data_IF_426065466867
#
_entry.id   IF_426065466867
#
_cell.length_a   1.000
_cell.length_b   1.000
_cell.length_c   1.000
_cell.angle_alpha   90.00
_cell.angle_beta   90.00
_cell.angle_gamma   90.00
#
_symmetry.space_group_name_H-M   'P 1'
#
loop_
_entity.id
_entity.type
_entity.pdbx_description
1 polymer ?
#
# COMPACT_ATOMS: atom_id res chain seq x y z
N UNK A 1 -17.71 27.76 -89.85
CA UNK A 1 -18.40 28.04 -89.10
C UNK A 1 -18.27 27.02 -87.99
N UNK A 2 -17.08 27.19 -86.96
CA UNK A 2 -17.21 25.59 -85.99
C UNK A 2 -17.69 26.09 -84.85
N UNK A 3 -19.04 25.32 -84.68
CA UNK A 3 -19.39 25.07 -83.21
C UNK A 3 -19.05 24.92 -82.34
N UNK A 4 -18.39 25.35 -81.34
CA UNK A 4 -17.37 24.63 -79.82
C UNK A 4 -18.95 24.28 -79.09
N UNK A 5 -19.04 22.94 -79.20
CA UNK A 5 -19.74 22.66 -77.58
C UNK A 5 -18.77 22.41 -75.99
N UNK A 6 -19.37 23.43 -74.96
CA UNK A 6 -18.53 23.19 -73.73
C UNK A 6 -19.46 22.45 -73.17
N UNK A 7 -19.12 21.17 -72.58
CA UNK A 7 -19.93 20.06 -71.68
C UNK A 7 -18.89 20.42 -70.33
N UNK A 8 -20.04 21.11 -69.54
CA UNK A 8 -20.07 21.01 -68.38
C UNK A 8 -20.28 19.98 -67.68
N UNK A 9 -19.33 19.17 -66.78
CA UNK A 9 -19.38 18.57 -66.08
C UNK A 9 -19.52 18.78 -64.69
N UNK A 10 -20.54 18.52 -64.15
CA UNK A 10 -21.37 18.80 -62.81
C UNK A 10 -20.40 17.96 -61.34
N UNK A 11 -19.30 17.93 -61.09
CA UNK A 11 -18.79 16.99 -59.84
C UNK A 11 -19.87 17.58 -58.59
N UNK A 12 -20.42 16.21 -58.19
CA UNK A 12 -21.31 16.08 -56.93
C UNK A 12 -20.41 15.90 -56.08
N UNK A 13 -19.71 16.97 -54.87
CA UNK A 13 -18.56 16.65 -54.06
C UNK A 13 -20.04 16.25 -52.61
N UNK A 14 -20.13 14.95 -52.73
CA UNK A 14 -20.75 14.50 -51.42
C UNK A 14 -20.01 14.34 -50.42
N UNK A 15 -20.40 15.61 -49.55
CA UNK A 15 -19.93 15.29 -47.99
C UNK A 15 -20.36 15.03 -46.91
N UNK A 16 -19.87 13.40 -46.50
CA UNK A 16 -20.26 12.79 -45.50
C UNK A 16 -20.16 13.09 -44.45
N UNK A 17 -20.99 13.93 -43.64
CA UNK A 17 -20.74 14.43 -41.68
C UNK A 17 -20.65 12.93 -41.16
N UNK A 18 -19.54 12.62 -40.63
CA UNK A 18 -19.85 11.80 -39.60
C UNK A 18 -20.16 12.37 -38.32
N UNK A 19 -21.41 12.14 -37.84
CA UNK A 19 -22.03 12.02 -36.48
C UNK A 19 -21.38 11.58 -35.59
N UNK A 20 -20.20 11.63 -34.86
CA UNK A 20 -20.23 10.80 -33.90
C UNK A 20 -20.89 11.18 -32.67
N UNK A 21 -22.09 10.15 -32.59
CA UNK A 21 -22.64 10.42 -31.40
C UNK A 21 -21.71 9.25 -30.45
N UNK A 22 -21.15 9.81 -29.40
CA UNK A 22 -20.77 9.64 -28.25
C UNK A 22 -22.24 8.57 -27.53
N UNK A 23 -22.13 7.85 -27.84
CA UNK A 23 -23.02 6.29 -26.93
C UNK A 23 -22.03 5.95 -25.67
N UNK A 24 -22.27 6.64 -25.15
CA UNK A 24 -22.21 6.53 -23.66
C UNK A 24 -22.91 4.72 -22.85
N UNK A 25 -21.91 4.32 -23.21
CA UNK A 25 -21.55 3.18 -22.64
C UNK A 25 -23.04 2.90 -20.94
N UNK A 26 -24.02 2.13 -21.82
CA UNK A 26 -24.74 1.60 -20.51
C UNK A 26 -24.24 1.27 -19.42
N UNK A 27 -24.32 1.54 -17.80
CA UNK A 27 -23.71 1.20 -16.74
C UNK A 27 -24.15 -0.22 -16.29
N UNK A 28 -23.83 -1.58 -16.33
CA UNK A 28 -24.04 -2.68 -15.49
C UNK A 28 -24.82 -2.06 -14.17
N UNK A 29 -25.89 -2.46 -14.00
CA UNK A 29 -26.17 -2.32 -12.78
C UNK A 29 -26.35 -3.61 -11.75
N UNK A 30 -25.33 -4.07 -11.56
CA UNK A 30 -24.96 -5.01 -10.46
C UNK A 30 -24.17 -4.60 -9.60
N UNK A 31 -24.90 -3.93 -9.35
CA UNK A 31 -23.39 -3.06 -8.14
C UNK A 31 -23.97 -3.67 -6.35
N UNK A 32 -22.78 -3.94 -6.11
CA UNK A 32 -22.69 -4.55 -4.34
C UNK A 32 -22.18 -3.96 -3.51
N UNK A 33 -22.60 -3.83 -1.88
CA UNK A 33 -21.81 -3.19 -1.34
C UNK A 33 -20.75 -3.54 -1.07
N UNK A 34 -19.59 -2.80 -1.30
CA UNK A 34 -18.67 -2.77 -1.01
C UNK A 34 -17.61 -3.11 0.84
N UNK A 35 -17.11 -4.19 0.86
CA UNK A 35 -16.63 -4.83 2.29
C UNK A 35 -15.99 -3.63 3.62
N UNK A 36 -15.73 -2.20 2.81
CA UNK A 36 -15.57 -1.39 3.71
C UNK A 36 -16.47 -0.06 3.63
N UNK A 37 -17.77 -0.67 3.39
CA UNK A 37 -18.97 -0.21 3.94
C UNK A 37 -19.32 -0.45 5.81
N UNK A 38 -19.88 0.96 6.26
CA UNK A 38 -20.27 0.73 7.94
C UNK A 38 -21.30 -0.21 7.48
N UNK A 39 -21.50 -0.63 8.63
CA UNK A 39 -22.55 -1.90 9.09
C UNK A 39 -23.18 -0.92 9.10
N UNK A 40 -24.24 -1.72 8.29
CA UNK A 40 -26.02 -1.34 8.14
C UNK A 40 -25.89 -0.44 6.64
N UNK A 41 -24.80 0.24 6.23
CA UNK A 41 -24.93 1.10 5.00
C UNK A 41 -24.67 0.19 3.92
N UNK A 42 -25.10 0.68 2.90
CA UNK A 42 -25.33 0.21 1.25
C UNK A 42 -24.62 0.69 0.68
N UNK A 43 -23.76 2.06 0.84
CA UNK A 43 -22.40 2.23 0.23
C UNK A 43 -21.49 2.64 0.81
N UNK A 44 -20.19 2.83 0.37
CA UNK A 44 -19.92 2.30 -1.04
C UNK A 44 -20.06 0.93 -1.90
N UNK A 45 -20.31 0.82 -2.81
CA UNK A 45 -20.99 0.42 -4.12
C UNK A 45 -19.83 -0.30 -4.95
N UNK A 46 -19.71 -1.61 -5.31
CA UNK A 46 -18.64 -1.44 -6.38
C UNK A 46 -19.76 -2.72 -7.96
N UNK A 47 -19.44 -2.19 -8.81
CA UNK A 47 -20.33 -3.09 -9.83
C UNK A 47 -19.22 -4.11 -10.42
N UNK A 48 -19.58 -4.92 -11.53
CA UNK A 48 -19.04 -6.21 -12.11
C UNK A 48 -17.61 -5.19 -13.48
N UNK A 49 -18.08 -3.51 -13.73
CA UNK A 49 -17.28 -3.47 -14.47
C UNK A 49 -16.17 -2.05 -13.40
N UNK A 50 -16.60 -2.64 -11.96
CA UNK A 50 -14.98 -1.94 -11.12
C UNK A 50 -15.39 -0.59 -10.88
N UNK A 51 -16.73 0.08 -11.19
CA UNK A 51 -17.19 1.22 -10.80
C UNK A 51 -17.70 1.72 -9.44
N UNK A 52 -17.18 2.82 -8.64
CA UNK A 52 -17.94 2.62 -7.59
C UNK A 52 -18.92 3.94 -7.69
N UNK A 53 -20.36 3.25 -6.84
CA UNK A 53 -20.95 4.19 -6.60
C UNK A 53 -21.19 4.49 -4.98
N UNK A 54 -21.34 5.99 -5.06
CA UNK A 54 -21.78 6.58 -3.28
C UNK A 54 -22.39 7.27 -3.72
N UNK A 55 -23.67 7.02 -2.54
CA UNK A 55 -24.55 8.35 -1.90
C UNK A 55 -24.70 9.38 -1.26
N UNK A 56 -25.05 10.28 -0.67
CA UNK A 56 -25.09 11.17 0.16
C UNK A 56 -26.19 12.22 0.45
N UNK A 57 -27.09 12.62 1.34
CA UNK A 57 -27.99 13.52 1.34
C UNK A 57 -27.23 15.09 1.93
N UNK A 58 -27.26 15.83 0.85
CA UNK A 58 -27.33 16.82 1.20
C UNK A 58 -28.03 18.33 0.15
N UNK A 59 -29.03 18.19 0.97
CA UNK A 59 -30.48 19.12 0.13
C UNK A 59 -29.74 20.19 0.11
N UNK A 60 -29.04 21.42 0.84
CA UNK A 60 -28.51 22.24 0.44
C UNK A 60 -26.99 22.31 -0.15
N UNK A 61 -27.12 21.32 -0.78
CA UNK A 61 -25.25 21.75 -1.05
C UNK A 61 -25.80 21.77 -3.48
N UNK A 62 -24.80 22.73 -3.80
CA UNK A 62 -24.49 23.05 -5.27
C UNK A 62 -23.94 21.86 -5.89
N UNK A 63 -23.37 21.45 -5.52
CA UNK A 63 -22.42 20.83 -6.55
C UNK A 63 -21.49 19.37 -5.39
N UNK A 64 -21.79 18.19 -5.40
CA UNK A 64 -20.87 16.99 -4.92
C UNK A 64 -20.92 16.13 -5.97
N UNK A 65 -18.99 16.00 -5.66
CA UNK A 65 -18.04 15.24 -6.34
C UNK A 65 -17.81 13.91 -5.81
N UNK A 66 -17.42 12.88 -6.13
CA UNK A 66 -16.91 11.61 -5.86
C UNK A 66 -15.34 11.88 -6.45
N UNK A 67 -14.05 11.85 -5.63
CA UNK A 67 -12.84 12.10 -6.07
C UNK A 67 -12.08 11.16 -5.25
N UNK A 68 -11.72 9.95 -6.45
CA UNK A 68 -11.03 8.55 -6.76
C UNK A 68 -10.19 9.09 -7.72
N UNK A 69 -9.23 8.13 -7.41
CA UNK A 69 -7.78 7.85 -8.30
C UNK A 69 -7.90 9.16 -8.92
N UNK A 70 -7.38 10.37 -8.27
CA UNK A 70 -7.09 11.58 -8.76
C UNK A 70 -8.39 12.42 -9.87
N UNK A 71 -9.57 11.41 -9.92
CA UNK A 71 -10.54 12.23 -10.52
C UNK A 71 -11.57 12.41 -10.04
N UNK A 72 -12.57 13.30 -10.29
CA UNK A 72 -13.66 13.94 -9.54
C UNK A 72 -15.02 13.92 -10.24
N UNK A 73 -15.94 12.91 -10.33
CA UNK A 73 -17.04 12.73 -10.63
C UNK A 73 -17.95 13.47 -10.00
N UNK A 74 -18.59 14.24 -11.07
CA UNK A 74 -20.33 15.11 -10.55
C UNK A 74 -21.11 14.05 -10.15
N UNK A 75 -22.08 13.91 -8.88
CA UNK A 75 -23.30 13.24 -8.43
C UNK A 75 -24.26 13.97 -9.25
N UNK A 76 -25.41 13.44 -9.08
CA UNK A 76 -26.62 13.76 -9.27
C UNK A 76 -27.57 13.87 -8.07
N UNK A 77 -28.00 15.35 -8.10
CA UNK A 77 -29.16 15.54 -6.69
C UNK A 77 -30.79 14.87 -7.15
N UNK A 78 -31.67 14.09 -6.52
CA UNK A 78 -32.63 13.97 -6.65
C UNK A 78 -33.72 14.40 -5.96
N UNK A 79 -34.56 14.45 -6.03
CA UNK A 79 -35.97 15.53 -5.23
C UNK A 79 -35.95 15.81 -4.33
N UNK A 80 -35.25 14.97 -3.32
CA UNK A 80 -35.16 14.70 -1.96
C UNK A 80 -33.77 14.93 -1.27
N UNK A 81 -32.80 16.05 -2.17
CA UNK A 81 -31.62 16.26 -1.96
C UNK A 81 -30.74 14.95 -1.83
N UNK A 82 -30.97 13.57 -2.02
CA UNK A 82 -30.40 12.83 -2.45
C UNK A 82 -29.01 12.58 -3.62
N UNK A 83 -27.70 12.60 -3.49
CA UNK A 83 -26.95 12.75 -4.38
C UNK A 83 -25.94 11.47 -4.29
N UNK A 84 -26.34 10.84 -5.60
CA UNK A 84 -25.96 9.62 -6.37
C UNK A 84 -24.71 10.15 -7.13
N UNK A 85 -24.10 9.19 -7.53
CA UNK A 85 -22.83 9.38 -8.68
C UNK A 85 -21.66 8.07 -8.66
N UNK A 86 -21.37 7.61 -9.90
CA UNK A 86 -20.28 6.79 -10.00
C UNK A 86 -18.96 7.40 -10.45
N UNK A 87 -18.07 6.52 -10.71
CA UNK A 87 -16.35 7.09 -11.07
C UNK A 87 -16.52 6.23 -12.37
N UNK A 88 -15.43 6.26 -13.29
CA UNK A 88 -15.34 5.17 -14.42
C UNK A 88 -14.53 3.56 -13.65
N UNK A 89 -14.69 2.87 -14.32
CA UNK A 89 -13.73 1.83 -13.55
C UNK A 89 -12.65 1.89 -13.27
N UNK A 90 -12.15 1.45 -11.85
CA UNK A 90 -11.31 1.69 -10.89
C UNK A 90 -10.09 0.50 -11.11
N UNK A 91 -9.03 0.19 -10.53
CA UNK A 91 -8.27 -0.70 -10.31
C UNK A 91 -8.45 -1.77 -9.47
N UNK A 92 -8.25 -3.26 -9.30
CA UNK A 92 -8.69 -3.67 -8.15
C UNK A 92 -7.73 -3.38 -6.93
N UNK A 93 -8.40 -3.79 -5.78
CA UNK A 93 -8.21 -3.75 -4.46
C UNK A 93 -8.88 -2.16 -3.97
N UNK A 94 -7.74 -1.99 -3.18
CA UNK A 94 -7.90 -0.66 -1.94
C UNK A 94 -7.46 0.79 -3.00
N UNK A 95 -9.19 1.61 -2.76
CA UNK A 95 -8.72 2.59 -2.90
C UNK A 95 -9.26 4.02 -1.93
N UNK A 96 -8.36 5.02 -1.73
CA UNK A 96 -8.61 6.03 -0.80
C UNK A 96 -9.84 6.42 -1.67
N UNK A 97 -10.79 7.56 -1.14
CA UNK A 97 -11.64 8.40 -1.83
C UNK A 97 -12.00 9.50 -0.86
N UNK A 98 -12.56 10.10 -1.23
CA UNK A 98 -13.50 11.44 -0.62
C UNK A 98 -14.79 11.98 -1.48
N UNK A 99 -15.39 12.75 -0.74
CA UNK A 99 -16.44 13.74 -1.16
C UNK A 99 -16.26 15.13 -1.32
N UNK A 100 -16.52 15.41 -2.10
CA UNK A 100 -16.04 17.36 -2.74
C UNK A 100 -17.68 17.57 -2.17
N UNK A 101 -17.70 18.15 -1.29
CA UNK A 101 -19.64 19.11 -1.18
C UNK A 101 -18.98 20.47 -1.45
N UNK A 102 -19.30 21.53 -2.18
CA UNK A 102 -19.44 22.72 -2.65
C UNK A 102 -17.67 23.05 -2.34
N UNK A 103 -16.82 22.35 -2.77
CA UNK A 103 -15.23 22.37 -3.06
C UNK A 103 -14.99 21.79 -1.87
N UNK A 104 -15.27 21.51 -0.22
CA UNK A 104 -14.84 21.01 0.60
C UNK A 104 -14.90 19.86 0.58
N UNK A 105 -13.54 18.95 0.82
CA UNK A 105 -13.09 17.87 0.98
C UNK A 105 -13.76 17.03 2.32
N UNK A 106 -14.83 16.23 1.94
CA UNK A 106 -14.84 15.55 3.31
C UNK A 106 -14.94 13.99 3.16
N UNK A 107 -14.56 13.22 4.03
CA UNK A 107 -14.99 11.95 4.36
C UNK A 107 -16.57 11.42 3.88
N UNK A 108 -16.87 10.42 3.39
CA UNK A 108 -18.03 9.56 3.02
C UNK A 108 -18.50 9.03 4.56
N UNK A 109 -20.02 9.49 5.41
CA UNK A 109 -20.12 8.54 6.31
C UNK A 109 -20.67 7.43 6.45
N UNK A 110 -20.53 6.80 4.90
CA UNK A 110 -21.25 5.46 5.05
C UNK A 110 -19.97 4.64 4.51
N UNK A 111 -19.01 5.24 4.69
CA UNK A 111 -17.55 4.54 4.03
C UNK A 111 -16.84 3.94 6.02
N UNK A 112 -16.27 2.68 6.18
CA UNK A 112 -15.36 2.97 6.81
C UNK A 112 -13.86 4.04 7.15
N UNK A 113 -13.04 4.51 7.96
CA UNK A 113 -12.10 5.13 7.98
C UNK A 113 -11.17 4.95 8.07
N UNK A 114 -10.15 5.14 7.21
CA UNK A 114 -8.54 4.97 7.01
C UNK A 114 -7.60 5.97 7.19
N UNK A 115 -6.36 6.06 7.62
CA UNK A 115 -5.40 6.93 7.58
C UNK A 115 -4.64 6.95 6.41
N UNK A 116 -4.34 8.09 5.87
CA UNK A 116 -3.57 7.56 4.26
C UNK A 116 -3.66 9.30 3.85
N UNK A 117 -2.62 9.18 3.01
CA UNK A 117 -2.92 10.81 1.87
C UNK A 117 -2.12 11.97 3.10
N UNK A 118 -1.84 11.51 4.28
CA UNK A 118 -2.08 12.27 5.78
C UNK A 118 -3.06 12.69 6.46
N UNK A 119 -4.38 12.13 6.20
CA UNK A 119 -5.51 12.25 7.08
C UNK A 119 -6.46 11.31 6.96
N UNK A 120 -7.80 11.07 7.67
CA UNK A 120 -8.57 10.34 7.85
C UNK A 120 -9.57 10.69 7.10
N UNK A 121 -9.93 10.19 6.29
CA UNK A 121 -10.67 9.58 4.94
C UNK A 121 -11.44 8.49 4.58
N UNK A 122 -12.27 8.34 3.42
CA UNK A 122 -12.67 6.96 3.09
C UNK A 122 -12.29 5.94 2.89
N UNK A 123 -12.56 4.86 1.89
CA UNK A 123 -12.13 4.01 0.99
C UNK A 123 -12.55 2.71 1.00
N UNK A 124 -12.56 2.39 -0.40
CA UNK A 124 -13.64 1.51 -1.26
C UNK A 124 -12.51 0.20 -1.18
N UNK A 125 -13.10 -1.27 -1.05
CA UNK A 125 -12.47 -2.06 -1.41
C UNK A 125 -13.01 -2.41 -3.20
N UNK A 126 -12.35 -2.43 -4.09
CA UNK A 126 -12.71 -2.57 -5.07
C UNK A 126 -12.18 -4.53 -5.77
N UNK A 127 -13.34 -5.42 -5.95
CA UNK A 127 -13.03 -6.67 -5.50
C UNK A 127 -11.92 -7.42 -6.63
N UNK A 128 -10.75 -7.80 -6.15
CA UNK A 128 -9.44 -8.60 -6.94
C UNK A 128 -9.96 -9.81 -7.44
N UNK A 129 -9.63 -10.09 -8.48
CA UNK A 129 -9.55 -11.75 -8.80
C UNK A 129 -8.82 -12.64 -8.09
N UNK A 130 -7.95 -12.29 -7.07
CA UNK A 130 -7.13 -13.04 -6.24
C UNK A 130 -7.05 -12.91 -4.92
N UNK A 131 -8.40 -12.06 -3.95
CA UNK A 131 -8.21 -11.12 -2.83
C UNK A 131 -8.69 -12.76 -1.82
N UNK A 132 -8.80 -13.50 -2.75
CA UNK A 132 -8.99 -14.80 -1.38
C UNK A 132 -7.79 -15.17 -0.22
N UNK A 133 -6.03 -14.49 -0.61
CA UNK A 133 -5.15 -14.31 0.37
C UNK A 133 -5.71 -13.35 1.41
N UNK A 134 -6.33 -12.62 1.57
CA UNK A 134 -6.72 -11.49 2.46
C UNK A 134 -8.11 -11.46 2.72
N UNK A 135 -8.94 -12.13 2.04
CA UNK A 135 -10.25 -11.96 2.90
C UNK A 135 -10.11 -12.91 4.22
N UNK A 136 -11.35 -12.25 5.11
CA UNK A 136 -11.63 -12.65 6.25
C UNK A 136 -12.74 -14.37 5.90
N UNK A 137 -11.79 -15.35 6.47
CA UNK A 137 -11.86 -16.55 6.48
C UNK A 137 -12.10 -17.07 7.65
N UNK A 138 -13.05 -18.34 7.70
CA UNK A 138 -13.21 -19.49 8.62
C UNK A 138 -12.03 -20.20 9.02
N UNK A 139 -11.10 -19.21 9.62
CA UNK A 139 -9.57 -20.20 10.31
C UNK A 139 -9.34 -19.65 11.35
N UNK A 140 -8.13 -20.17 11.91
CA UNK A 140 -8.22 -19.56 13.41
C UNK A 140 -7.50 -18.10 13.54
N UNK A 141 -7.97 -17.11 14.15
CA UNK A 141 -7.21 -15.32 13.70
C UNK A 141 -6.78 -15.39 14.98
N UNK A 142 -5.21 -14.34 14.99
CA UNK A 142 -4.38 -13.81 15.82
C UNK A 142 -5.45 -12.50 15.80
N UNK A 143 -4.64 -11.63 16.82
CA UNK A 143 -5.38 -10.40 17.40
C UNK A 143 -3.96 -9.52 17.09
N UNK A 144 -5.02 -8.15 16.92
CA UNK A 144 -3.79 -6.65 16.63
C UNK A 144 -4.66 -6.09 17.98
N UNK A 145 -3.41 -5.48 18.73
CA UNK A 145 -3.63 -5.05 19.90
C UNK A 145 -2.37 -3.87 19.49
N UNK A 146 -3.23 -2.98 20.55
CA UNK A 146 -2.60 -1.55 20.37
C UNK A 146 -1.95 -1.02 21.79
N UNK A 147 -1.18 -0.70 21.46
CA UNK A 147 0.62 -0.33 22.64
C UNK A 147 1.20 0.93 22.85
N UNK A 148 0.75 1.51 23.78
CA UNK A 148 1.19 2.74 23.77
C UNK A 148 2.63 2.86 24.72
N UNK A 149 3.14 3.30 24.35
CA UNK A 149 4.42 3.81 25.35
C UNK A 149 5.24 4.88 24.95
N UNK A 150 6.14 5.27 25.78
CA UNK A 150 7.03 6.12 26.09
C UNK A 150 7.91 6.09 25.36
N UNK A 151 8.43 6.82 24.40
CA UNK A 151 9.99 6.91 23.59
C UNK A 151 11.03 7.73 24.30
N UNK A 152 12.05 7.49 24.61
CA UNK A 152 13.27 7.73 25.36
C UNK A 152 13.67 8.43 24.17
N UNK A 153 13.47 8.58 23.15
CA UNK A 153 14.52 8.77 21.70
C UNK A 153 13.67 9.63 21.26
N UNK A 154 12.49 9.79 21.02
CA UNK A 154 11.18 10.72 20.84
C UNK A 154 10.92 11.66 22.08
N UNK A 155 11.03 11.68 23.49
CA UNK A 155 10.96 12.58 24.29
C UNK A 155 9.24 12.64 24.61
N UNK A 156 8.30 10.92 24.03
CA UNK A 156 6.66 11.52 23.70
C UNK A 156 6.19 10.39 23.78
N UNK A 157 4.93 10.23 23.93
CA UNK A 157 3.94 8.76 23.76
C UNK A 157 3.65 8.91 22.79
N UNK A 158 4.20 7.39 22.27
CA UNK A 158 4.25 7.27 20.72
C UNK A 158 3.39 5.61 21.20
N UNK A 159 2.46 5.25 20.17
CA UNK A 159 1.91 4.53 19.78
C UNK A 159 2.12 2.60 18.56
N UNK A 160 2.33 2.01 18.55
CA UNK A 160 2.58 0.64 17.94
C UNK A 160 0.94 -0.37 18.02
N UNK A 161 0.94 -0.80 17.00
CA UNK A 161 0.15 -2.15 16.45
C UNK A 161 0.88 -3.06 16.37
N UNK A 162 0.23 -4.57 17.29
CA UNK A 162 1.09 -5.45 17.25
C UNK A 162 0.47 -6.76 16.75
N UNK A 163 0.99 -7.19 15.98
CA UNK A 163 -0.52 -8.93 15.11
C UNK A 163 0.71 -9.64 16.36
N UNK A 164 -0.26 -10.65 17.11
CA UNK A 164 0.42 -12.12 17.65
C UNK A 164 -0.23 -12.83 16.71
N UNK A 165 -0.23 -14.07 16.34
CA UNK A 165 -0.46 -15.06 15.82
C UNK A 165 -1.66 -16.33 16.55
N UNK A 166 -2.42 -16.88 15.62
CA UNK A 166 -3.18 -17.76 15.95
C UNK A 166 -2.56 -18.74 17.17
N UNK A 167 -3.51 -18.59 18.43
CA UNK A 167 -2.85 -19.50 19.58
C UNK A 167 -2.15 -18.87 20.66
N UNK A 168 -1.35 -17.74 20.20
CA UNK A 168 -0.02 -16.69 21.28
C UNK A 168 -0.77 -16.87 22.50
N UNK A 169 -2.20 -16.46 22.89
CA UNK A 169 -2.33 -16.09 24.38
C UNK A 169 -2.75 -17.84 25.27
N UNK A 170 -2.79 -18.49 24.46
CA UNK A 170 -2.87 -19.62 24.77
C UNK A 170 -1.76 -20.74 25.16
N UNK A 171 -0.67 -20.29 24.16
CA UNK A 171 0.81 -21.49 24.58
C UNK A 171 1.87 -20.32 24.82
N UNK A 172 1.33 -20.17 26.13
CA UNK A 172 2.54 -19.25 26.95
C UNK A 172 3.91 -19.88 26.93
N UNK A 173 3.94 -21.03 26.25
CA UNK A 173 5.86 -21.11 26.58
C UNK A 173 6.34 -21.06 25.17
N UNK A 174 5.41 -20.90 24.44
CA UNK A 174 5.57 -20.59 22.81
C UNK A 174 6.90 -19.27 22.41
N UNK A 175 7.80 -19.15 22.10
CA UNK A 175 8.07 -18.07 21.33
C UNK A 175 8.39 -17.75 20.07
N UNK A 176 8.40 -16.69 19.37
CA UNK A 176 8.01 -16.49 18.39
C UNK A 176 9.06 -15.26 17.00
N UNK A 177 9.44 -15.68 16.71
CA UNK A 177 10.33 -14.66 14.98
C UNK A 177 9.04 -13.27 15.27
N UNK A 178 10.36 -12.01 15.26
CA UNK A 178 9.31 -10.76 14.81
C UNK A 178 9.65 -10.04 13.65
N UNK A 179 8.55 -9.89 13.19
CA UNK A 179 8.77 -8.79 12.11
C UNK A 179 8.52 -7.48 12.36
N UNK A 180 8.77 -6.03 11.96
CA UNK A 180 9.35 -5.06 12.23
C UNK A 180 8.40 -4.36 10.50
N UNK A 181 7.30 -4.16 10.47
CA UNK A 181 6.68 -3.68 9.20
C UNK A 181 6.34 -2.58 8.94
N UNK A 182 6.71 -2.03 8.10
CA UNK A 182 6.56 -0.10 8.14
C UNK A 182 6.00 0.31 6.99
N UNK A 183 4.55 1.23 7.47
CA UNK A 183 4.51 2.02 6.48
C UNK A 183 5.05 2.68 5.52
N UNK A 184 4.02 3.58 4.53
CA UNK A 184 3.98 4.35 3.88
C UNK A 184 4.49 5.88 4.16
N UNK A 185 5.05 7.35 3.21
CA UNK A 185 4.54 8.49 3.19
C UNK A 185 2.99 8.37 3.27
N UNK A 186 2.49 9.66 4.42
CA UNK A 186 1.32 9.83 4.34
C UNK A 186 0.57 8.91 4.98
N UNK A 187 1.01 7.60 5.64
CA UNK A 187 -0.20 6.91 6.46
C UNK A 187 0.90 6.79 7.75
N UNK A 188 0.10 5.55 8.73
CA UNK A 188 0.44 5.48 9.90
C UNK A 188 0.65 4.26 10.42
N UNK A 189 0.83 4.21 11.82
CA UNK A 189 0.70 3.01 12.24
C UNK A 189 -0.18 1.84 12.10
N UNK A 190 -1.38 2.52 11.61
CA UNK A 190 -2.96 1.45 11.77
C UNK A 190 -2.79 0.84 9.93
N UNK A 191 -1.94 1.53 9.46
CA UNK A 191 -2.29 0.86 7.58
C UNK A 191 -1.89 -0.49 7.49
N UNK A 192 -0.81 -0.92 8.29
CA UNK A 192 -0.88 -2.70 7.61
C UNK A 192 -2.29 -3.20 8.38
N UNK A 193 -2.65 -3.00 9.53
CA UNK A 193 -3.19 -4.12 9.65
C UNK A 193 -4.85 -3.96 9.63
N UNK A 194 -4.90 -2.29 8.76
CA UNK A 194 -6.30 -1.71 8.17
C UNK A 194 -6.23 -1.94 6.87
N UNK A 195 -6.29 -1.19 5.71
CA UNK A 195 -5.90 -1.31 4.36
C UNK A 195 -5.24 -2.41 3.94
N UNK A 196 -4.19 -2.80 4.94
CA UNK A 196 -3.27 -4.18 4.16
C UNK A 196 -3.55 -4.96 4.14
N UNK A 197 -4.03 -5.29 5.39
CA UNK A 197 -4.80 -6.45 6.18
C UNK A 197 -3.83 -7.63 6.68
N UNK A 198 -2.88 -7.13 6.97
CA UNK A 198 -1.88 -8.18 6.98
C UNK A 198 -1.83 -9.03 7.96
N UNK A 199 -2.99 -8.72 9.41
CA UNK A 199 -3.25 -9.43 10.01
C UNK A 199 -4.20 -10.95 9.15
N UNK A 200 -4.93 -10.85 8.47
CA UNK A 200 -5.66 -11.77 7.55
C UNK A 200 -5.03 -12.45 6.58
N UNK A 201 -3.89 -11.92 5.99
CA UNK A 201 -2.95 -12.38 5.55
C UNK A 201 -2.22 -13.61 6.10
N UNK A 202 -1.94 -12.76 7.30
CA UNK A 202 -1.09 -14.37 7.77
C UNK A 202 -2.04 -15.16 8.86
N UNK A 203 -3.04 -14.91 9.07
CA UNK A 203 -4.17 -16.12 9.66
C UNK A 203 -3.94 -17.09 8.51
N UNK A 204 -4.65 -16.26 7.31
CA UNK A 204 -4.53 -17.50 6.26
C UNK A 204 -3.65 -18.35 5.78
N UNK A 205 -2.30 -17.50 5.50
CA UNK A 205 -0.90 -18.26 5.53
C UNK A 205 -1.12 -19.27 6.73
N UNK A 206 -0.86 -18.89 7.99
CA UNK A 206 -0.45 -19.78 8.56
C UNK A 206 -1.98 -21.12 8.93
N UNK A 207 -2.84 -20.73 8.65
CA UNK A 207 -3.66 -21.68 8.51
C UNK A 207 -3.69 -22.57 7.09
N UNK A 208 -3.12 -22.10 6.13
CA UNK A 208 -2.41 -23.07 4.86
C UNK A 208 -1.46 -23.60 5.09
N UNK A 209 -0.28 -23.80 6.12
CA UNK A 209 0.54 -23.91 6.47
C UNK A 209 1.62 -23.73 5.43
N UNK A 210 1.29 -22.29 5.17
CA UNK A 210 2.07 -21.64 4.14
C UNK A 210 3.42 -20.96 4.72
N UNK A 211 2.82 -20.10 5.72
CA UNK A 211 3.97 -19.40 7.03
C UNK A 211 3.68 -20.31 7.96
N UNK A 212 5.29 -19.47 8.84
CA UNK A 212 5.49 -19.84 10.56
C UNK A 212 4.93 -19.03 11.51
N UNK A 213 4.12 -18.88 12.46
CA UNK A 213 3.41 -17.95 13.32
C UNK A 213 4.80 -17.05 13.55
N UNK A 214 4.41 -15.32 13.48
CA UNK A 214 5.49 -14.73 13.86
C UNK A 214 4.79 -13.47 14.13
N UNK A 215 5.35 -12.72 15.18
CA UNK A 215 4.84 -11.46 15.81
C UNK A 215 4.86 -10.33 14.51
N UNK A 216 4.06 -9.56 14.09
CA UNK A 216 4.21 -7.98 13.66
C UNK A 216 4.11 -6.84 14.33
N UNK A 217 5.14 -6.19 14.54
CA UNK A 217 5.62 -5.20 14.87
C UNK A 217 5.24 -4.04 13.91
N UNK A 218 3.79 -3.16 14.01
CA UNK A 218 3.88 -1.57 12.95
C UNK A 218 3.70 -0.46 13.52
N UNK A 219 5.36 0.30 13.49
CA UNK A 219 5.12 1.67 14.73
C UNK A 219 4.99 2.76 13.43
N UNK A 220 4.77 3.98 14.21
CA UNK A 220 4.67 5.29 13.19
C UNK A 220 6.37 5.39 12.61
N UNK A 221 6.70 4.92 11.71
CA UNK A 221 8.01 5.83 11.02
C UNK A 221 8.10 7.11 10.58
N UNK A 222 7.44 7.78 11.08
CA UNK A 222 7.00 9.39 11.00
C UNK A 222 7.92 10.11 11.72
N UNK A 223 8.99 10.29 12.02
CA UNK A 223 9.51 11.35 13.08
C UNK A 223 9.40 12.43 12.54
N UNK A 224 9.16 13.63 13.57
CA UNK A 224 8.72 14.40 13.48
C UNK A 224 9.50 15.61 13.65
N UNK A 225 11.35 15.28 13.57
CA UNK A 225 12.22 16.50 13.85
C UNK A 225 11.73 17.26 12.12
N UNK A 226 11.21 18.05 12.19
CA UNK A 226 11.29 18.74 10.63
C UNK A 226 12.87 19.42 10.73
N UNK A 227 13.70 18.17 10.26
CA UNK A 227 14.94 19.26 9.40
C UNK A 227 13.99 19.57 8.20
N UNK A 228 15.56 20.56 7.96
CA UNK A 228 15.53 21.74 7.23
C UNK A 228 14.73 20.98 5.88
N UNK A 229 13.32 21.18 4.67
CA UNK A 229 13.50 21.02 3.67
C UNK A 229 15.07 20.87 2.83
N UNK A 230 15.23 19.42 1.91
CA UNK A 230 15.80 19.78 0.75
C UNK A 230 16.45 20.70 0.34
N UNK A 231 17.69 21.32 0.57
CA UNK A 231 17.69 22.36 -0.56
C UNK A 231 17.39 22.05 -2.29
N UNK A 232 16.79 22.27 -2.95
CA UNK A 232 16.88 22.23 -4.42
C UNK A 232 18.59 21.56 -5.16
N UNK A 233 17.96 20.58 -5.48
CA UNK A 233 18.93 19.96 -6.18
C UNK A 233 20.01 19.12 -4.54
N UNK A 234 19.82 18.54 -3.75
CA UNK A 234 20.10 17.76 -3.06
C UNK A 234 19.57 16.28 -3.23
N UNK A 235 20.53 15.26 -2.52
CA UNK A 235 19.96 13.86 -3.19
C UNK A 235 18.78 13.39 -1.94
N UNK A 236 17.54 12.89 -2.82
CA UNK A 236 16.66 12.44 -2.03
C UNK A 236 16.74 10.78 -1.23
N UNK A 237 16.95 10.44 -0.35
CA UNK A 237 16.05 11.25 1.10
C UNK A 237 17.88 11.79 1.40
N UNK A 238 17.95 12.63 2.62
CA UNK A 238 18.83 13.11 2.42
C UNK A 238 19.81 12.62 3.61
N UNK A 239 21.27 12.98 3.73
CA UNK A 239 21.76 12.07 4.39
C UNK A 239 20.61 12.11 6.20
N UNK A 240 20.77 10.98 7.25
CA UNK A 240 20.22 10.94 8.14
C UNK A 240 18.98 11.59 8.67
N UNK A 241 18.03 10.82 7.45
CA UNK A 241 16.48 11.03 7.52
C UNK A 241 16.13 10.17 7.90
N UNK A 242 16.89 8.95 7.64
CA UNK A 242 15.70 8.32 9.11
C UNK A 242 16.70 7.49 10.46
N UNK A 243 17.48 8.45 10.46
CA UNK A 243 18.25 8.61 12.16
C UNK A 243 17.26 8.37 13.42
N UNK A 244 16.48 9.27 13.05
CA UNK A 244 15.30 8.96 14.16
C UNK A 244 14.64 8.12 14.40
N UNK A 245 14.10 7.86 13.57
CA UNK A 245 13.35 6.45 13.24
C UNK A 245 14.20 5.17 13.45
N UNK A 246 15.34 5.04 13.07
CA UNK A 246 16.28 4.16 13.24
C UNK A 246 16.59 4.11 15.18
N UNK A 247 16.75 5.13 15.79
CA UNK A 247 16.90 5.33 17.22
C UNK A 247 15.97 4.98 17.95
N UNK A 248 14.56 5.32 17.64
CA UNK A 248 13.29 4.70 18.39
C UNK A 248 13.71 3.68 17.92
N UNK A 249 13.41 2.93 16.76
CA UNK A 249 13.63 1.51 16.19
C UNK A 249 13.86 0.55 17.22
N UNK A 250 15.39 0.78 17.38
CA UNK A 250 16.82 0.01 18.14
C UNK A 250 16.81 0.17 19.65
N UNK A 251 16.32 1.25 20.18
CA UNK A 251 16.50 1.56 21.45
C UNK A 251 15.19 1.37 22.32
N UNK A 252 14.42 2.05 21.88
CA UNK A 252 12.90 1.92 22.17
C UNK A 252 12.07 0.56 22.08
N UNK A 253 11.78 0.36 20.87
CA UNK A 253 10.65 -0.64 20.01
C UNK A 253 11.36 -1.77 20.49
N UNK A 254 12.29 -2.50 19.99
CA UNK A 254 12.98 -3.93 19.71
C UNK A 254 13.06 -3.95 21.47
N UNK A 255 13.51 -3.57 22.07
CA UNK A 255 14.04 -3.61 23.90
C UNK A 255 12.46 -4.14 24.15
N UNK A 256 11.42 -2.50 23.91
CA UNK A 256 10.13 -3.36 24.42
C UNK A 256 9.53 -4.31 24.44
N UNK A 257 9.70 -4.74 23.01
CA UNK A 257 8.80 -6.07 22.21
C UNK A 257 9.54 -7.22 22.77
N UNK A 258 10.87 -7.59 22.97
CA UNK A 258 11.24 -8.24 23.56
C UNK A 258 11.41 -8.68 25.12
N UNK A 259 10.84 -7.53 25.46
CA UNK A 259 10.49 -7.43 27.00
C UNK A 259 9.39 -8.19 27.16
N UNK A 260 8.48 -7.59 26.91
CA UNK A 260 6.69 -7.32 26.95
C UNK A 260 5.90 -8.91 26.16
N UNK A 261 6.55 -9.07 24.42
CA UNK A 261 6.20 -10.07 24.26
C UNK A 261 7.09 -11.25 24.40
N UNK A 262 6.76 -12.60 23.86
CA UNK A 262 6.91 -13.85 23.77
C UNK A 262 8.11 -14.37 22.55
N UNK A 263 9.09 -13.31 22.27
CA UNK A 263 9.86 -13.21 21.40
C UNK A 263 11.01 -13.79 21.24
N UNK A 264 12.13 -14.73 20.47
CA UNK A 264 13.12 -15.25 19.95
C UNK A 264 14.17 -13.72 19.49
N UNK A 265 14.76 -13.37 20.78
CA UNK A 265 15.36 -12.16 20.96
C UNK A 265 16.70 -12.12 20.22
N UNK A 266 16.88 -12.67 18.98
CA UNK A 266 18.26 -12.93 18.22
C UNK A 266 18.05 -12.40 16.90
N UNK A 267 19.08 -12.00 15.99
CA UNK A 267 19.49 -11.64 14.86
C UNK A 267 18.45 -12.53 13.74
N UNK A 268 18.55 -13.66 13.84
CA UNK A 268 18.31 -15.06 12.98
C UNK A 268 16.80 -14.84 13.42
N UNK A 269 15.98 -14.17 13.97
CA UNK A 269 14.21 -14.67 14.14
C UNK A 269 13.88 -13.14 14.39
N UNK A 270 14.77 -12.07 13.54
CA UNK A 270 14.53 -10.70 13.23
C UNK A 270 14.27 -10.52 12.11
N UNK A 271 13.63 -10.13 11.40
CA UNK A 271 12.88 -9.24 10.13
C UNK A 271 12.42 -7.86 9.98
N UNK A 272 12.92 -6.67 9.37
CA UNK A 272 12.51 -5.72 9.03
C UNK A 272 11.72 -5.51 7.27
N UNK A 273 10.59 -4.97 7.02
CA UNK A 273 10.15 -4.85 5.94
C UNK A 273 8.92 -3.71 6.23
N UNK A 274 9.30 -3.32 4.97
CA UNK A 274 7.80 -1.79 4.72
C UNK A 274 7.65 -1.40 3.46
N UNK A 275 6.81 -0.72 3.56
CA UNK A 275 6.10 -0.48 1.90
C UNK A 275 6.58 1.13 1.77
N UNK A 276 7.19 1.49 0.26
CA UNK A 276 7.35 2.85 0.01
C UNK A 276 8.16 3.77 0.80
N UNK A 277 8.12 4.72 1.66
CA UNK A 277 9.00 5.03 2.53
C UNK A 277 9.62 4.14 3.66
N UNK A 278 8.35 3.02 4.01
CA UNK A 278 9.13 2.30 4.78
C UNK A 278 10.41 1.27 4.32
N UNK A 279 10.37 0.98 2.86
CA UNK A 279 11.09 0.55 2.02
C UNK A 279 12.43 0.99 2.25
N UNK A 280 12.34 2.59 2.24
CA UNK A 280 13.54 3.40 2.28
C UNK A 280 14.24 3.40 3.30
N UNK A 281 13.24 3.04 4.65
CA UNK A 281 13.88 3.24 5.90
C UNK A 281 13.89 1.46 6.29
N UNK A 282 13.44 0.73 5.85
CA UNK A 282 14.05 -0.70 5.84
C UNK A 282 15.79 -0.39 5.63
N UNK A 283 16.00 -0.14 4.21
CA UNK A 283 17.07 -0.03 3.42
C UNK A 283 18.23 0.41 4.49
N UNK A 284 17.86 1.79 4.59
CA UNK A 284 18.77 2.85 5.15
C UNK A 284 19.02 1.68 6.66
N UNK A 285 18.48 1.65 7.57
CA UNK A 285 18.35 1.06 9.11
C UNK A 285 19.07 -0.22 8.82
N UNK A 286 19.02 -1.04 7.97
CA UNK A 286 19.00 -2.66 8.11
C UNK A 286 21.19 -2.43 7.24
N UNK A 287 21.19 -1.55 6.43
CA UNK A 287 22.72 -1.54 6.22
C UNK A 287 23.11 -0.91 7.16
N UNK A 288 23.03 0.22 7.89
CA UNK A 288 23.74 1.01 9.05
C UNK A 288 23.42 -0.76 10.38
N UNK A 289 22.66 -1.03 10.53
CA UNK A 289 22.49 -2.65 11.41
C UNK A 289 22.68 -3.79 10.59
N UNK A 290 23.78 -4.06 10.24
CA UNK A 290 23.52 -5.38 9.58
C UNK A 290 23.34 -7.05 10.79
N UNK A 291 24.23 -6.63 11.53
CA UNK A 291 23.79 -7.52 13.11
C UNK A 291 22.52 -7.69 13.43
N UNK A 292 21.90 -6.67 13.51
CA UNK A 292 20.43 -6.66 13.76
C UNK A 292 19.43 -7.78 13.00
N UNK A 293 19.17 -7.43 11.53
CA UNK A 293 18.32 -8.14 11.13
C UNK A 293 18.76 -9.47 10.36
N UNK A 294 18.47 -10.54 10.13
CA UNK A 294 18.35 -11.43 9.32
C UNK A 294 17.87 -11.17 7.68
N UNK A 295 16.62 -10.77 7.90
CA UNK A 295 15.73 -10.74 6.57
C UNK A 295 15.35 -9.57 6.30
N UNK A 296 15.16 -9.31 4.98
CA UNK A 296 14.60 -8.29 4.50
C UNK A 296 14.19 -7.70 3.59
N UNK A 297 12.76 -7.11 4.00
CA UNK A 297 11.88 -6.73 2.56
C UNK A 297 11.70 -5.38 2.18
N UNK A 298 11.57 -4.86 1.13
CA UNK A 298 11.09 -3.80 0.44
C UNK A 298 10.48 -3.74 -0.63
N UNK A 299 9.09 -3.09 -0.26
CA UNK A 299 8.14 -3.32 -1.15
C UNK A 299 8.12 -1.74 -1.54
N UNK A 300 8.43 -1.67 -2.83
CA UNK A 300 7.89 0.09 -3.54
C UNK A 300 9.05 0.61 -2.91
N UNK A 301 9.82 0.70 -2.41
CA UNK A 301 10.94 1.12 -1.49
C UNK A 301 12.00 1.39 -1.81
N UNK A 302 12.68 0.93 -2.85
CA UNK A 302 14.05 0.65 -3.15
C UNK A 302 14.53 0.04 -3.01
N UNK A 303 16.02 -0.30 -3.75
CA UNK A 303 16.49 -1.53 -3.73
C UNK A 303 18.00 -1.09 -3.08
N UNK A 304 18.89 -2.82 -3.03
CA UNK A 304 20.13 -2.31 -2.44
C UNK A 304 21.00 -3.11 -3.39
N UNK A 305 22.07 -3.05 -3.96
CA UNK A 305 23.29 -3.57 -4.91
C UNK A 305 24.04 -3.75 -4.38
N UNK A 306 25.03 -4.50 -4.66
CA UNK A 306 26.46 -4.93 -4.35
C UNK A 306 27.27 -3.72 -4.09
N UNK A 307 27.46 -2.44 -4.38
CA UNK A 307 28.22 -1.22 -3.77
C UNK A 307 27.78 -1.07 -2.42
N UNK A 308 26.13 -1.12 -1.99
CA UNK A 308 25.75 -1.01 -0.84
C UNK A 308 26.04 -2.22 0.25
N UNK A 309 26.09 -3.24 -0.16
CA UNK A 309 26.31 -4.40 0.67
C UNK A 309 27.97 -4.26 1.30
N UNK A 310 29.23 -4.14 -0.21
CA UNK A 310 30.32 -4.06 0.21
C UNK A 310 31.13 -2.89 1.07
N UNK A 311 29.77 -1.69 1.48
CA UNK A 311 29.75 -0.87 2.10
C UNK A 311 29.35 -1.03 3.71
N UNK A 312 28.43 -1.91 3.75
CA UNK A 312 27.99 -2.81 4.69
C UNK A 312 28.46 -3.53 5.63
N UNK A 313 30.01 -3.73 6.48
CA UNK A 313 30.44 -4.89 6.73
C UNK A 313 29.71 -5.73 7.56
N UNK A 314 29.54 -6.98 7.16
CA UNK A 314 28.76 -8.25 8.07
C UNK A 314 27.35 -8.20 7.07
N UNK A 315 26.96 -7.61 6.16
CA UNK A 315 25.57 -7.49 5.82
C UNK A 315 25.48 -8.91 5.03
N UNK A 316 26.00 -9.37 3.95
CA UNK A 316 26.50 -10.35 3.23
C UNK A 316 26.18 -11.70 4.14
N UNK A 317 26.91 -11.83 5.19
CA UNK A 317 27.20 -13.04 6.37
C UNK A 317 25.91 -13.03 7.21
N UNK A 318 25.67 -11.85 7.09
CA UNK A 318 24.10 -12.02 8.14
C UNK A 318 23.13 -11.81 8.05
N UNK A 319 22.73 -11.07 6.35
CA UNK A 319 21.02 -11.13 5.78
C UNK A 319 20.91 -12.89 5.28
N UNK A 320 20.25 -13.58 5.82
CA UNK A 320 19.68 -14.58 4.87
C UNK A 320 18.76 -14.70 3.97
N UNK A 321 18.06 -13.32 3.71
CA UNK A 321 16.63 -13.69 2.86
C UNK A 321 16.86 -11.51 2.61
N UNK A 322 17.06 -11.56 1.28
CA UNK A 322 16.20 -10.23 0.83
C UNK A 322 15.23 -10.29 -0.09
N UNK A 323 14.04 -9.34 0.14
CA UNK A 323 12.94 -9.45 -0.86
C UNK A 323 12.92 -8.22 -0.97
N UNK A 324 12.92 -8.08 -2.79
CA UNK A 324 12.26 -6.78 -3.33
C UNK A 324 11.40 -6.85 -4.08
N UNK A 325 10.16 -5.71 -3.63
CA UNK A 325 8.98 -5.63 -4.92
C UNK A 325 8.36 -4.45 -4.98
N UNK A 326 7.72 -5.01 -6.54
CA UNK A 326 7.38 -3.86 -7.02
C UNK A 326 5.99 -3.98 -7.89
N UNK A 327 4.98 -2.91 -8.07
CA UNK A 327 3.92 -3.25 -8.83
C UNK A 327 4.41 -3.30 -10.15
N UNK A 328 3.90 -3.83 -11.36
CA UNK A 328 4.48 -3.88 -12.68
C UNK A 328 4.22 -2.38 -12.96
N UNK A 329 3.23 -1.53 -12.99
CA UNK A 329 3.27 -0.11 -13.36
C UNK A 329 3.85 0.74 -13.12
N UNK A 330 5.10 0.26 -12.04
CA UNK A 330 6.11 1.60 -11.36
C UNK A 330 7.33 0.95 -11.89
N UNK A 331 7.41 -0.03 -12.97
CA UNK A 331 8.67 -0.43 -13.12
C UNK A 331 9.40 0.31 -14.06
N UNK A 332 8.34 1.63 -15.30
CA UNK A 332 9.08 2.35 -16.04
C UNK A 332 9.48 3.62 -14.75
N UNK A 333 8.97 3.72 -13.73
CA UNK A 333 9.23 5.26 -12.95
C UNK A 333 11.07 5.24 -12.92
N UNK A 334 11.40 6.66 -13.28
CA UNK A 334 12.79 6.69 -12.51
C UNK A 334 13.06 6.81 -11.21
N UNK A 335 11.99 7.03 -10.49
CA UNK A 335 12.15 6.81 -9.48
C UNK A 335 12.41 5.80 -8.28
N UNK A 336 11.83 4.15 -9.23
CA UNK A 336 12.06 2.63 -9.10
C UNK A 336 13.41 2.38 -9.10
N UNK A 337 14.11 2.92 -10.28
CA UNK A 337 15.66 2.69 -10.90
C UNK A 337 16.35 3.43 -10.16
N UNK A 338 16.38 4.98 -9.05
CA UNK A 338 17.42 5.64 -8.54
C UNK A 338 18.08 4.51 -8.33
N UNK A 339 18.34 4.15 -7.33
CA UNK A 339 19.69 2.86 -6.96
C UNK A 339 20.22 1.69 -8.41
N UNK A 340 19.51 2.01 -9.35
CA UNK A 340 20.11 1.34 -10.45
C UNK A 340 18.31 0.00 -10.44
N UNK A 341 18.34 -0.77 -11.17
CA UNK A 341 17.45 -1.61 -11.87
C UNK A 341 17.11 -2.55 -10.97
N UNK A 342 15.77 -2.85 -9.85
CA UNK A 342 16.06 -3.79 -9.02
C UNK A 342 16.02 -5.09 -9.21
N UNK A 343 15.70 -5.56 -10.31
CA UNK A 343 15.43 -6.78 -11.05
C UNK A 343 17.58 -7.23 -11.15
N UNK A 344 18.08 -6.49 -11.71
CA UNK A 344 19.49 -6.29 -12.15
C UNK A 344 20.52 -6.42 -10.87
N UNK A 345 19.83 -5.41 -9.65
CA UNK A 345 20.45 -5.82 -8.35
C UNK A 345 20.30 -6.83 -7.82
N UNK A 346 19.06 -7.73 -7.91
CA UNK A 346 18.75 -8.74 -6.97
C UNK A 346 19.81 -9.66 -7.84
N UNK A 347 19.88 -10.03 -9.25
CA UNK A 347 20.39 -10.60 -10.07
C UNK A 347 21.92 -10.96 -9.96
N UNK A 348 22.83 -9.17 -9.38
CA UNK A 348 24.14 -9.66 -9.01
C UNK A 348 24.49 -9.75 -7.74
N UNK A 349 23.22 -9.78 -6.58
CA UNK A 349 23.15 -10.01 -5.22
C UNK A 349 23.49 -11.80 -5.53
N UNK A 350 22.37 -12.26 -6.13
CA UNK A 350 22.88 -13.64 -6.40
C UNK A 350 23.90 -13.89 -6.76
N UNK A 351 24.53 -13.56 -7.67
CA UNK A 351 26.15 -13.68 -8.11
C UNK A 351 27.31 -13.73 -7.46
N UNK A 352 26.88 -12.86 -6.47
CA UNK A 352 28.19 -13.02 -5.15
C UNK A 352 27.30 -13.88 -4.24
N UNK A 353 26.16 -15.04 -3.79
CA UNK A 353 25.97 -15.50 -3.00
C UNK A 353 24.87 -15.27 -2.24
N UNK A 354 23.95 -14.10 -2.59
CA UNK A 354 23.22 -13.97 -1.57
C UNK A 354 21.56 -14.53 -1.96
N UNK A 355 21.08 -14.50 -0.65
CA UNK A 355 19.54 -15.46 -1.07
C UNK A 355 18.68 -14.41 -1.54
N UNK A 356 18.60 -13.94 -2.98
CA UNK A 356 17.91 -12.36 -2.52
C UNK A 356 16.87 -12.68 -4.18
N UNK A 357 15.34 -12.21 -4.02
CA UNK A 357 13.96 -12.08 -4.23
C UNK A 357 13.63 -11.02 -4.97
N UNK A 358 13.52 -11.04 -6.27
CA UNK A 358 12.71 -9.84 -7.11
C UNK A 358 11.12 -10.69 -7.23
N UNK A 359 10.37 -10.01 -6.64
CA UNK A 359 8.75 -9.82 -7.04
C UNK A 359 8.38 -8.50 -7.33
N UNK A 360 7.20 -9.16 -9.08
CA UNK A 360 7.02 -7.96 -9.52
C UNK A 360 5.09 -8.37 -9.48
N UNK A 361 4.34 -7.48 -8.91
CA UNK A 361 2.75 -7.82 -8.59
C UNK A 361 2.13 -7.11 -9.83
N UNK A 362 1.90 -8.18 -10.28
CA UNK A 362 1.49 -7.85 -12.22
C UNK A 362 -0.25 -6.80 -11.74
N UNK A 363 -0.39 -6.01 -12.91
CA UNK A 363 -1.29 -5.33 -13.08
C UNK A 363 -1.39 -4.14 -12.13
N UNK A 364 -0.54 -4.15 -11.35
CA UNK A 364 -0.50 -2.79 -9.92
C UNK A 364 0.35 -1.97 -10.01
N UNK A 365 0.43 -0.74 -9.41
CA UNK A 365 0.69 0.26 -9.28
C UNK A 365 1.43 0.86 -7.82
N UNK A 366 1.82 1.85 -7.43
CA UNK A 366 2.47 2.22 -6.12
C UNK A 366 1.22 2.07 -5.17
N UNK A 367 0.28 0.96 -4.65
CA UNK A 367 -0.58 1.37 -4.27
C UNK A 367 -0.91 -0.04 -3.19
N UNK A 368 -1.66 -0.30 -2.19
CA UNK A 368 -2.19 -1.50 -1.11
C UNK A 368 -2.17 -2.54 -1.83
N UNK A 369 -3.20 -3.02 -3.12
CA UNK A 369 -2.85 -4.43 -3.68
C UNK A 369 -1.82 -4.53 -3.91
N UNK A 370 -0.30 -4.09 -4.35
CA UNK A 370 0.60 -4.71 -4.75
C UNK A 370 1.38 -5.13 -3.30
N UNK A 371 1.24 -3.78 -2.18
CA UNK A 371 1.93 -4.51 -0.85
C UNK A 371 1.22 -5.23 -0.01
N UNK A 372 0.55 -5.78 -0.21
CA UNK A 372 -0.62 -6.94 0.54
C UNK A 372 0.09 -8.24 -0.62
N UNK A 373 0.17 -8.30 -1.47
CA UNK A 373 0.76 -9.17 -2.64
C UNK A 373 2.26 -9.28 -2.28
N UNK A 374 2.79 -8.28 -2.07
CA UNK A 374 4.90 -8.23 -1.03
C UNK A 374 4.48 -8.75 -0.25
N UNK A 375 3.71 -8.35 0.74
CA UNK A 375 3.93 -9.45 2.22
C UNK A 375 3.03 -10.62 1.74
N UNK A 376 2.05 -10.79 1.25
CA UNK A 376 1.89 -12.63 1.33
C UNK A 376 2.83 -13.18 0.48
N UNK A 377 4.13 -13.01 -0.80
CA UNK A 377 4.89 -13.68 -1.13
C UNK A 377 6.19 -13.47 0.07
N UNK A 378 6.63 -12.67 0.63
CA UNK A 378 7.60 -12.35 1.91
C UNK A 378 7.36 -13.16 2.74
N UNK A 379 5.87 -13.01 3.58
CA UNK A 379 5.86 -13.82 4.72
C UNK A 379 5.91 -15.45 4.49
N UNK A 380 6.05 -16.19 3.33
CA UNK A 380 6.24 -17.78 3.14
C UNK A 380 7.42 -17.59 2.81
N UNK A 381 8.65 -16.49 2.60
CA UNK A 381 10.05 -17.37 2.43
C UNK A 381 10.66 -16.43 4.05
N UNK A 382 10.10 -16.16 4.47
CA UNK A 382 11.07 -15.87 5.91
C UNK A 382 10.57 -16.58 7.16
N UNK A 383 12.10 -16.46 7.93
CA UNK A 383 12.22 -17.90 9.39
C UNK A 383 11.37 -18.97 9.01
N UNK A 384 12.16 -19.49 7.68
CA UNK A 384 12.09 -21.31 7.21
C UNK A 384 13.13 -21.62 7.25
#
# INVERSE_FOLDING_TARGET
MNKILLSFKFVIIMTCVFIFTKTDAQVIEDFKTSTSAQIGKKFPQVNSERRVRVQISAPEAKLVQLDIGAVKYDLKKDENGVWTGESAPQDEGFHYYQLNIDGASVPDPASLYYYGASRWGSGVEVPAHDQDFYELKNVPHGQVREHIYYSEESKSMRRCFIYTPPGYDKNIETRYPVLYLQHGGGENETGWSSQGRANLIMDNLIAEGKAKPFIIVMDNGTWSQRGPRPSAGGTWPPKGWADGFMNVLTKDIIPMIDKEYRTLPNQQNRAMAGLSMGGMQTRIITLANPDLFSQVGMFSGGSINVEDVNNSPGYKENVKLLFISYGSHELDNPRTNMNGSPAENVKKLKEIGMNSHFYISPNTAHEWQSWRRSLYQFAQLVFK
#
